data_IF_845957790539
#
_entry.id   IF_845957790539
#
_cell.length_a   1.000
_cell.length_b   1.000
_cell.length_c   1.000
_cell.angle_alpha   90.00
_cell.angle_beta   90.00
_cell.angle_gamma   90.00
#
_symmetry.space_group_name_H-M   'P 1'
#
loop_
_entity.id
_entity.type
_entity.pdbx_description
1 polymer ?
#
# COMPACT_ATOMS: atom_id res chain seq x y z
N UNK A 1 -41.29 -12.99 31.10
CA UNK A 1 -40.03 -11.98 30.76
C UNK A 1 -40.19 -11.98 29.55
N UNK A 2 -40.61 -10.40 28.91
CA UNK A 2 -40.44 -10.33 26.90
C UNK A 2 -38.58 -9.96 27.57
N UNK A 3 -37.90 -10.82 26.23
CA UNK A 3 -37.03 -10.59 25.89
C UNK A 3 -36.82 -9.01 24.96
N UNK A 4 -36.33 -8.17 25.68
CA UNK A 4 -35.98 -6.38 25.42
C UNK A 4 -35.31 -6.70 24.05
N UNK A 5 -35.35 -7.24 23.02
CA UNK A 5 -34.92 -6.62 21.75
C UNK A 5 -35.01 -5.38 21.58
N UNK A 6 -34.27 -4.43 22.19
CA UNK A 6 -33.76 -3.73 21.66
C UNK A 6 -33.08 -3.97 20.06
N UNK A 7 -33.54 -3.28 19.36
CA UNK A 7 -33.43 -2.99 17.76
C UNK A 7 -32.49 -1.54 17.67
N UNK A 8 -30.87 -1.86 17.97
CA UNK A 8 -30.32 -0.54 17.60
C UNK A 8 -30.27 -0.32 16.06
N UNK A 9 -31.05 0.56 16.08
CA UNK A 9 -31.03 1.05 14.55
C UNK A 9 -29.93 2.10 14.41
N UNK A 10 -29.45 1.96 13.58
CA UNK A 10 -27.73 2.83 13.71
C UNK A 10 -28.18 3.69 12.90
N UNK A 11 -27.49 5.09 13.34
CA UNK A 11 -27.90 6.08 12.91
C UNK A 11 -28.06 6.18 11.39
N UNK A 12 -28.94 6.68 10.92
CA UNK A 12 -28.35 7.10 9.05
C UNK A 12 -27.35 7.52 8.86
N UNK A 13 -26.32 7.90 9.30
CA UNK A 13 -24.96 8.26 8.54
C UNK A 13 -23.94 7.10 8.50
N UNK A 14 -23.92 6.45 9.62
CA UNK A 14 -23.73 4.92 10.06
C UNK A 14 -23.86 4.14 8.91
N UNK A 15 -25.47 3.78 8.54
CA UNK A 15 -25.72 3.06 7.08
C UNK A 15 -25.10 4.05 5.91
N UNK A 16 -25.15 5.17 5.89
CA UNK A 16 -24.58 5.22 4.55
C UNK A 16 -22.94 5.09 4.39
N UNK A 17 -22.24 5.01 5.19
CA UNK A 17 -20.92 4.82 5.63
C UNK A 17 -20.58 3.29 5.32
N UNK A 18 -21.80 2.58 5.82
CA UNK A 18 -21.68 1.24 5.70
C UNK A 18 -22.03 0.53 4.07
N UNK A 19 -22.75 1.25 3.79
CA UNK A 19 -22.91 1.04 2.18
C UNK A 19 -21.98 1.38 1.27
N UNK A 20 -21.49 2.38 1.89
CA UNK A 20 -20.05 2.92 1.02
C UNK A 20 -19.19 1.75 1.10
N UNK A 21 -18.78 1.44 1.84
CA UNK A 21 -18.05 0.44 2.58
C UNK A 21 -18.01 -0.82 1.56
N UNK A 22 -19.15 -1.57 2.13
CA UNK A 22 -19.70 -2.65 1.54
C UNK A 22 -19.57 -2.60 0.09
N UNK A 23 -19.87 -1.11 -0.78
CA UNK A 23 -19.56 -1.41 -2.23
C UNK A 23 -18.51 -1.42 -2.79
N UNK A 24 -17.33 -0.31 -1.52
CA UNK A 24 -16.11 -0.21 -1.85
C UNK A 24 -15.09 -2.00 -2.00
N UNK A 25 -15.67 -2.37 -0.74
CA UNK A 25 -15.30 -4.02 -0.59
C UNK A 25 -15.89 -5.04 -1.39
N UNK A 26 -16.66 -5.37 -2.72
CA UNK A 26 -17.50 -6.05 -3.57
C UNK A 26 -16.31 -6.85 -3.88
N UNK A 27 -15.93 -8.40 -4.25
CA UNK A 27 -15.24 -9.27 -4.38
C UNK A 27 -15.10 -8.82 -6.06
N UNK A 28 -16.32 -8.90 -6.95
CA UNK A 28 -15.87 -8.10 -8.39
C UNK A 28 -14.88 -7.30 -8.33
N UNK A 29 -15.33 -5.80 -7.54
CA UNK A 29 -14.35 -5.03 -7.70
C UNK A 29 -12.68 -4.68 -7.21
N UNK A 30 -12.83 -5.31 -6.11
CA UNK A 30 -11.60 -5.53 -5.34
C UNK A 30 -10.47 -6.27 -6.11
N UNK A 31 -11.26 -7.74 -6.86
CA UNK A 31 -10.21 -8.89 -7.87
C UNK A 31 -9.63 -7.80 -9.50
N UNK A 32 -10.59 -6.83 -9.99
CA UNK A 32 -11.18 -6.02 -11.04
C UNK A 32 -9.62 -4.50 -10.53
N UNK A 33 -9.67 -4.22 -9.18
CA UNK A 33 -8.58 -3.56 -8.79
C UNK A 33 -7.53 -3.84 -8.94
N UNK A 34 -7.29 -4.93 -8.08
CA UNK A 34 -6.06 -5.87 -7.88
C UNK A 34 -5.24 -5.87 -9.65
N UNK A 35 -5.91 -7.15 -10.36
CA UNK A 35 -5.49 -6.73 -11.94
C UNK A 35 -4.90 -5.63 -12.46
N UNK A 36 -6.06 -4.93 -12.22
CA UNK A 36 -5.44 -3.65 -13.00
C UNK A 36 -4.54 -2.92 -12.33
N UNK A 37 -4.60 -2.48 -11.41
CA UNK A 37 -2.96 -1.74 -10.37
C UNK A 37 -2.08 -2.19 -11.10
N UNK A 38 -1.95 -4.24 -10.84
CA UNK A 38 -1.11 -4.74 -11.44
C UNK A 38 -0.24 -4.76 -13.02
N UNK A 39 -1.14 -5.02 -13.69
CA UNK A 39 -0.93 -4.60 -14.86
C UNK A 39 -0.73 -3.23 -15.50
N UNK A 40 -1.43 -2.45 -15.12
CA UNK A 40 -1.37 -0.91 -15.44
C UNK A 40 0.46 -0.81 -14.80
N UNK A 41 0.41 -0.99 -13.53
CA UNK A 41 1.75 -0.37 -13.18
C UNK A 41 2.60 -1.04 -13.22
N UNK A 42 2.80 -2.33 -13.31
CA UNK A 42 4.00 -3.10 -13.63
C UNK A 42 4.47 -3.42 -15.33
N UNK A 43 3.36 -3.24 -15.86
CA UNK A 43 3.31 -2.90 -17.46
C UNK A 43 4.02 -1.35 -17.89
N UNK A 44 3.21 -0.80 -16.94
CA UNK A 44 3.37 1.18 -17.37
C UNK A 44 4.96 1.47 -16.78
N UNK A 45 5.57 0.77 -15.25
CA UNK A 45 6.61 0.79 -15.01
C UNK A 45 8.11 0.25 -16.13
N UNK A 46 7.55 -1.00 -16.47
CA UNK A 46 8.91 -1.65 -17.58
C UNK A 46 9.18 -0.59 -18.68
N UNK A 47 7.31 -0.36 -19.71
CA UNK A 47 7.74 0.38 -20.71
C UNK A 47 8.27 1.82 -20.19
N UNK A 48 8.07 2.20 -19.55
CA UNK A 48 8.77 3.66 -19.15
C UNK A 48 10.25 3.67 -19.16
N UNK A 49 10.74 2.45 -18.38
CA UNK A 49 12.53 2.38 -17.84
C UNK A 49 12.23 1.79 -19.22
N UNK A 50 12.16 0.95 -20.07
CA UNK A 50 13.10 0.75 -21.55
C UNK A 50 12.73 1.49 -22.48
N UNK A 51 11.86 2.37 -22.29
CA UNK A 51 11.97 3.57 -23.40
C UNK A 51 12.99 4.36 -22.66
N UNK A 52 13.63 4.81 -21.61
CA UNK A 52 13.73 5.56 -20.68
C UNK A 52 15.58 4.89 -21.03
N UNK A 53 15.94 3.78 -21.15
CA UNK A 53 17.18 3.18 -21.04
C UNK A 53 17.71 3.01 -22.54
N UNK A 54 16.57 2.64 -23.65
CA UNK A 54 17.09 3.02 -25.00
C UNK A 54 17.37 4.41 -25.43
N UNK A 55 16.90 5.56 -24.71
CA UNK A 55 16.90 6.55 -25.18
C UNK A 55 17.84 7.58 -24.88
N UNK A 56 18.37 7.40 -23.66
CA UNK A 56 18.73 7.91 -22.37
C UNK A 56 19.73 7.33 -21.97
N UNK A 57 20.09 5.88 -21.80
CA UNK A 57 21.08 5.28 -21.12
C UNK A 57 20.31 5.27 -19.47
N UNK A 58 18.94 5.53 -19.70
CA UNK A 58 18.96 5.30 -17.99
C UNK A 58 18.96 4.17 -17.60
N UNK A 59 19.77 4.03 -16.01
CA UNK A 59 19.89 2.70 -15.09
C UNK A 59 19.38 2.88 -13.66
N UNK A 60 19.24 1.73 -12.90
CA UNK A 60 18.76 1.51 -11.62
C UNK A 60 19.45 1.89 -10.64
N UNK A 61 21.06 1.79 -11.44
CA UNK A 61 22.18 2.50 -10.27
C UNK A 61 22.43 4.15 -10.11
N UNK A 62 22.76 4.90 -11.24
CA UNK A 62 22.02 6.43 -11.51
C UNK A 62 20.93 7.13 -11.26
N UNK A 63 19.60 6.31 -11.68
CA UNK A 63 18.89 7.41 -11.75
C UNK A 63 17.45 6.87 -10.64
N UNK A 64 16.86 7.85 -10.35
CA UNK A 64 15.62 8.00 -9.42
C UNK A 64 14.69 7.21 -10.44
N UNK A 65 13.76 6.21 -9.63
CA UNK A 65 12.39 5.91 -10.34
C UNK A 65 11.75 7.48 -10.62
N UNK A 66 11.58 8.67 -9.99
CA UNK A 66 11.24 9.83 -10.08
C UNK A 66 11.75 10.55 -11.56
N UNK A 67 13.17 10.07 -12.17
CA UNK A 67 13.31 10.72 -12.89
C UNK A 67 12.65 10.07 -14.32
N UNK A 68 11.86 9.15 -14.84
CA UNK A 68 11.25 8.58 -15.26
C UNK A 68 9.67 9.81 -15.26
N UNK A 69 10.06 10.82 -14.47
CA UNK A 69 8.90 11.50 -14.28
C UNK A 69 9.39 12.51 -15.37
N UNK A 70 10.30 12.49 -15.44
CA UNK A 70 11.31 14.05 -16.37
C UNK A 70 11.50 13.80 -17.86
N UNK A 71 11.10 15.23 -18.50
CA UNK A 71 11.82 14.69 -19.92
C UNK A 71 13.04 14.53 -19.97
N UNK A 72 14.04 15.30 -19.20
CA UNK A 72 15.33 15.31 -19.22
C UNK A 72 15.57 13.52 -19.39
N UNK A 73 15.53 12.44 -18.76
CA UNK A 73 15.14 11.42 -18.96
C UNK A 73 14.63 10.03 -19.24
N UNK A 74 13.06 10.71 -19.94
CA UNK A 74 12.62 9.61 -20.66
C UNK A 74 12.15 11.05 -21.24
N UNK A 75 11.51 10.07 -22.86
CA UNK A 75 10.93 11.47 -23.97
C UNK A 75 9.44 10.98 -23.52
N UNK A 76 9.14 9.95 -23.20
CA UNK A 76 7.54 10.13 -22.35
C UNK A 76 7.36 10.28 -20.73
N UNK A 77 7.51 11.11 -20.31
CA UNK A 77 7.24 11.53 -18.58
C UNK A 77 5.77 11.16 -18.56
N UNK A 78 4.83 11.36 -19.01
CA UNK A 78 3.72 10.92 -18.97
C UNK A 78 3.34 9.58 -18.53
N UNK A 79 4.45 8.91 -18.58
CA UNK A 79 3.90 7.23 -18.53
C UNK A 79 3.57 7.19 -17.13
N UNK A 80 4.89 7.37 -16.37
CA UNK A 80 4.83 7.04 -14.97
C UNK A 80 3.75 8.11 -14.08
N UNK A 81 3.52 9.52 -14.67
CA UNK A 81 2.48 9.87 -14.14
C UNK A 81 1.23 9.20 -14.07
N UNK A 82 1.00 9.06 -15.19
CA UNK A 82 -1.10 8.61 -15.72
C UNK A 82 -1.01 6.91 -14.78
N UNK A 83 0.08 6.48 -15.13
CA UNK A 83 -0.11 5.23 -14.32
C UNK A 83 0.30 5.33 -12.17
N UNK A 84 0.79 6.24 -11.87
CA UNK A 84 0.74 6.39 -10.37
C UNK A 84 -0.82 6.82 -10.07
N UNK A 85 -1.09 8.18 -11.04
CA UNK A 85 -2.55 8.13 -10.56
C UNK A 85 -3.83 7.25 -10.68
N UNK A 86 -3.53 6.21 -11.85
CA UNK A 86 -4.52 4.83 -12.11
C UNK A 86 -4.31 4.30 -10.99
N UNK A 87 -3.02 4.06 -10.73
CA UNK A 87 -2.86 2.65 -9.49
C UNK A 87 -3.35 3.22 -8.18
N UNK A 88 -3.22 4.56 -7.99
CA UNK A 88 -3.26 5.09 -6.32
C UNK A 88 -4.94 5.06 -6.15
N UNK A 89 -5.46 5.52 -7.62
CA UNK A 89 -7.06 5.08 -7.26
C UNK A 89 -7.64 3.67 -7.14
N UNK A 90 -6.78 2.94 -7.84
CA UNK A 90 -7.13 1.51 -7.82
C UNK A 90 -6.68 0.67 -6.52
N UNK A 91 -5.82 0.98 -5.91
CA UNK A 91 -5.35 0.58 -4.68
C UNK A 91 -6.13 1.10 -3.22
N UNK A 92 -7.19 1.99 -3.64
CA UNK A 92 -7.85 2.81 -2.22
C UNK A 92 -8.98 1.39 -1.89
N UNK A 93 -9.41 0.87 -2.64
CA UNK A 93 -10.32 -0.41 -2.48
C UNK A 93 -9.58 -1.57 -1.64
N UNK A 94 -8.53 -1.72 -2.51
CA UNK A 94 -7.50 -2.97 -1.87
C UNK A 94 -7.45 -2.62 -0.22
N UNK A 95 -7.01 -1.57 -0.30
CA UNK A 95 -6.59 -0.81 1.63
C UNK A 95 -7.61 -0.93 2.03
N UNK A 96 -9.23 -0.80 1.55
CA UNK A 96 -9.92 -0.76 3.16
C UNK A 96 -10.02 -2.36 3.11
N UNK A 97 -10.22 -3.00 1.63
CA UNK A 97 -10.32 -4.83 1.87
C UNK A 97 -9.73 -5.66 2.48
N UNK A 98 -7.93 -5.20 2.91
CA UNK A 98 -7.14 -5.59 3.43
C UNK A 98 -7.18 -5.38 4.98
N UNK A 99 -7.48 -4.22 5.26
CA UNK A 99 -7.41 -3.40 6.69
C UNK A 99 -8.90 -4.16 7.06
N UNK A 100 -10.09 -4.31 6.53
CA UNK A 100 -10.78 -4.81 7.13
C UNK A 100 -11.01 -6.30 7.10
N UNK A 101 -10.37 -7.26 6.41
CA UNK A 101 -10.30 -8.58 6.47
C UNK A 101 -9.05 -8.61 7.60
N UNK A 102 -8.61 -8.04 7.90
CA UNK A 102 -7.32 -8.60 9.10
C UNK A 102 -7.81 -7.75 10.53
N UNK A 103 -8.79 -6.94 10.35
CA UNK A 103 -9.95 -6.87 11.42
C UNK A 103 -10.48 -7.57 11.67
N UNK A 104 -10.79 -8.06 10.75
CA UNK A 104 -11.79 -9.70 10.78
C UNK A 104 -11.32 -11.06 11.42
N UNK A 105 -10.04 -11.47 11.03
CA UNK A 105 -9.30 -12.45 11.58
C UNK A 105 -8.74 -11.98 12.71
N UNK A 106 -8.36 -10.95 13.17
CA UNK A 106 -7.74 -10.32 14.26
C UNK A 106 -9.19 -10.35 15.67
N UNK A 107 -10.46 -9.99 15.29
CA UNK A 107 -11.75 -10.74 16.05
C UNK A 107 -11.76 -12.00 16.52
N UNK A 108 -11.84 -12.98 15.18
CA UNK A 108 -11.41 -14.39 15.72
C UNK A 108 -10.59 -14.81 16.56
N UNK A 109 -9.41 -14.51 16.05
CA UNK A 109 -8.33 -15.10 16.61
C UNK A 109 -7.63 -14.36 18.09
N UNK A 110 -8.51 -13.04 19.23
CA UNK A 110 -8.31 -13.19 20.10
C UNK A 110 -9.20 -13.94 20.98
N UNK A 111 -10.06 -14.80 20.91
CA UNK A 111 -10.96 -15.41 21.23
C UNK A 111 -10.08 -15.95 22.46
N UNK A 112 -10.45 -15.55 23.74
CA UNK A 112 -9.33 -16.40 25.09
C UNK A 112 -8.35 -15.50 25.25
N UNK A 113 -7.87 -14.30 24.58
CA UNK A 113 -6.16 -13.18 24.92
C UNK A 113 -7.02 -12.40 25.47
N UNK A 114 -6.29 -11.55 26.43
CA UNK A 114 -6.47 -10.37 27.07
C UNK A 114 -7.04 -9.30 26.41
N UNK A 115 -8.19 -8.43 26.74
CA UNK A 115 -9.21 -7.22 26.26
C UNK A 115 -7.73 -6.56 25.69
N UNK A 116 -7.05 -6.04 26.57
CA UNK A 116 -5.95 -5.17 26.34
C UNK A 116 -5.33 -5.55 24.88
N UNK A 117 -4.66 -6.49 24.77
CA UNK A 117 -4.18 -7.07 23.79
C UNK A 117 -4.85 -7.11 22.73
N UNK A 118 -6.04 -7.20 22.28
CA UNK A 118 -7.43 -7.33 21.47
C UNK A 118 -7.34 -5.48 20.80
N UNK A 119 -7.36 -4.79 21.85
CA UNK A 119 -7.56 -3.58 21.36
C UNK A 119 -6.02 -2.78 21.07
N UNK A 120 -5.42 -3.17 20.99
CA UNK A 120 -3.64 -2.94 20.65
C UNK A 120 -3.74 -3.30 19.30
N UNK A 121 -4.36 -4.63 18.94
CA UNK A 121 -4.13 -4.75 17.74
C UNK A 121 -5.02 -4.49 16.79
N UNK A 122 -6.01 -4.01 17.30
CA UNK A 122 -7.35 -2.76 16.61
C UNK A 122 -6.31 -1.26 16.20
N UNK A 123 -6.23 -1.14 17.43
CA UNK A 123 -5.09 0.31 17.11
C UNK A 123 -3.99 0.00 16.25
N UNK A 124 -3.10 -0.69 16.06
CA UNK A 124 -2.17 -1.01 14.79
C UNK A 124 -3.14 -1.32 13.46
N UNK A 125 -4.19 -1.73 13.41
CA UNK A 125 -5.10 -1.65 12.19
C UNK A 125 -5.12 -0.36 11.95
N UNK A 126 -5.66 -0.07 12.28
CA UNK A 126 -6.69 1.51 12.06
C UNK A 126 -5.19 2.36 11.70
N UNK A 127 -4.32 2.62 12.26
CA UNK A 127 -3.00 3.36 12.00
C UNK A 127 -2.47 2.63 10.63
N UNK A 128 -2.45 1.42 10.39
CA UNK A 128 -1.42 0.91 9.26
C UNK A 128 -2.20 1.47 7.98
N UNK A 129 -3.87 1.26 8.08
CA UNK A 129 -4.95 1.83 7.51
C UNK A 129 -4.79 3.42 6.73
N UNK A 130 -4.82 3.78 7.91
CA UNK A 130 -4.72 5.58 7.77
C UNK A 130 -3.42 5.75 6.80
N UNK A 131 -2.58 4.84 7.07
CA UNK A 131 -1.21 4.79 6.37
C UNK A 131 -1.40 4.08 5.31
N UNK A 132 -1.95 2.70 4.43
CA UNK A 132 -2.44 3.14 3.08
C UNK A 132 -3.30 3.95 2.66
N UNK A 133 -3.71 4.31 3.33
CA UNK A 133 -4.57 5.69 2.52
C UNK A 133 -3.86 7.02 2.11
N UNK A 134 -3.14 7.20 2.78
CA UNK A 134 -2.06 8.22 2.64
C UNK A 134 -0.78 8.14 1.87
N UNK A 135 -0.54 6.31 1.71
CA UNK A 135 0.59 6.39 0.86
C UNK A 135 -0.35 6.28 -0.84
N UNK A 136 -2.01 5.67 -0.68
CA UNK A 136 -2.57 6.40 -2.45
C UNK A 136 -2.65 7.57 -2.35
N UNK A 137 -2.95 8.43 -1.01
CA UNK A 137 -2.95 10.21 -1.76
C UNK A 137 -1.41 10.85 -2.24
N UNK A 138 -0.33 10.26 -1.45
CA UNK A 138 1.18 10.11 -1.86
C UNK A 138 1.13 9.84 -3.40
N UNK A 139 1.21 8.68 -3.23
CA UNK A 139 1.24 8.71 -4.93
C UNK A 139 0.16 8.88 -6.39
N UNK A 140 -0.89 9.20 -5.50
CA UNK A 140 -1.81 9.98 -6.25
C UNK A 140 -1.17 11.47 -6.90
N UNK A 141 -0.13 11.85 -5.61
CA UNK A 141 0.27 13.10 -5.43
C UNK A 141 1.44 13.52 -6.52
N UNK A 142 2.40 12.47 -6.70
CA UNK A 142 3.66 12.39 -7.24
C UNK A 142 2.71 12.37 -9.13
N UNK A 143 2.14 11.71 -9.38
CA UNK A 143 1.53 11.61 -10.14
C UNK A 143 1.09 12.60 -10.98
N UNK A 144 0.45 13.90 -10.31
CA UNK A 144 -0.13 14.91 -10.53
C UNK A 144 1.38 16.53 -10.38
N UNK A 145 1.59 16.05 -9.73
CA UNK A 145 3.47 17.08 -9.54
C UNK A 145 4.24 15.93 -9.71
N UNK A 146 4.77 16.02 -11.03
CA UNK A 146 5.62 15.17 -11.17
C UNK A 146 7.02 15.86 -11.38
N UNK A 147 7.68 15.59 -11.51
CA UNK A 147 9.44 15.94 -11.48
C UNK A 147 9.83 17.14 -12.13
N UNK A 148 9.24 17.27 -13.91
CA UNK A 148 9.23 18.45 -14.33
C UNK A 148 8.09 19.64 -14.02
N UNK A 149 7.21 19.31 -13.28
CA UNK A 149 5.95 20.06 -12.81
C UNK A 149 6.28 20.28 -11.50
N UNK A 150 7.16 19.83 -10.92
CA UNK A 150 7.75 20.03 -9.21
C UNK A 150 7.38 22.21 -9.46
N UNK A 151 6.36 22.47 -8.71
CA UNK A 151 6.16 23.72 -8.10
C UNK A 151 7.72 23.89 -7.53
N UNK A 152 7.89 25.77 -7.01
CA UNK A 152 8.29 26.29 -5.98
C UNK A 152 8.41 25.67 -5.14
N UNK A 153 7.39 24.84 -4.44
CA UNK A 153 6.84 24.76 -2.97
C UNK A 153 7.51 23.27 -2.84
N UNK A 154 7.97 22.25 -4.19
CA UNK A 154 8.54 21.33 -3.82
C UNK A 154 7.73 20.34 -3.74
N UNK A 155 6.94 20.20 -4.12
CA UNK A 155 5.22 19.32 -4.26
C UNK A 155 5.41 17.66 -4.45
N UNK A 156 6.13 17.51 -5.63
CA UNK A 156 7.33 16.13 -5.83
C UNK A 156 7.43 15.71 -4.74
N UNK A 157 8.61 16.03 -4.31
CA UNK A 157 9.38 15.64 -2.97
C UNK A 157 8.34 15.52 -1.52
N UNK A 158 7.59 16.74 -1.52
CA UNK A 158 6.93 16.15 -0.41
C UNK A 158 5.77 15.37 -0.80
N UNK A 159 4.74 14.47 -1.84
CA UNK A 159 4.62 13.25 -2.14
C UNK A 159 5.08 12.66 -1.83
N UNK A 160 6.20 12.37 -2.20
CA UNK A 160 7.41 11.27 -2.70
C UNK A 160 7.71 11.09 -1.25
N UNK A 161 7.64 11.81 -0.13
CA UNK A 161 7.80 11.34 1.17
C UNK A 161 6.93 10.64 1.62
N UNK A 162 5.51 11.13 1.59
CA UNK A 162 4.19 10.55 2.18
C UNK A 162 3.92 9.43 1.50
N UNK A 163 4.80 8.76 0.20
CA UNK A 163 3.98 7.91 -0.74
C UNK A 163 5.14 6.68 0.02
N UNK A 164 6.42 6.74 0.06
CA UNK A 164 7.11 5.81 0.90
C UNK A 164 7.29 5.74 2.35
N UNK A 165 6.96 6.76 3.09
CA UNK A 165 7.17 7.01 4.43
C UNK A 165 5.70 6.33 4.87
N UNK A 166 4.82 6.44 4.61
CA UNK A 166 3.36 6.00 4.60
C UNK A 166 3.31 4.61 4.28
N UNK A 167 4.03 3.89 3.20
CA UNK A 167 4.21 2.10 3.17
C UNK A 167 4.96 1.68 4.19
N UNK A 168 5.95 2.38 4.43
CA UNK A 168 6.95 1.86 5.30
C UNK A 168 6.20 1.66 6.75
N UNK A 169 5.39 2.60 7.27
CA UNK A 169 5.22 2.76 8.83
C UNK A 169 3.40 1.96 8.44
N UNK A 170 2.84 1.67 7.06
CA UNK A 170 1.63 0.39 7.00
C UNK A 170 2.25 -0.36 6.97
N UNK A 171 3.53 -0.85 6.68
CA UNK A 171 3.77 -2.29 6.50
C UNK A 171 4.16 -2.28 7.86
N UNK A 172 5.30 -1.81 8.85
CA UNK A 172 5.81 -1.97 10.02
C UNK A 172 3.97 -2.03 11.00
N UNK A 173 2.93 -1.61 11.55
CA UNK A 173 2.43 -1.41 11.88
C UNK A 173 1.26 -2.79 11.36
N UNK A 174 0.97 -3.17 10.05
CA UNK A 174 0.37 -4.21 10.07
C UNK A 174 0.91 -5.32 9.61
N UNK A 175 2.31 -5.66 9.77
CA UNK A 175 3.57 -6.12 9.69
C UNK A 175 3.44 -7.17 11.45
N UNK A 176 3.54 -6.42 12.50
CA UNK A 176 3.36 -6.18 13.56
C UNK A 176 1.91 -7.20 13.86
N UNK A 177 0.81 -6.94 13.62
CA UNK A 177 -0.28 -7.41 13.56
C UNK A 177 -0.24 -8.83 13.12
N UNK A 178 0.03 -9.11 12.24
CA UNK A 178 0.32 -10.35 11.41
C UNK A 178 1.03 -11.27 12.09
N UNK A 179 2.73 -10.77 12.31
CA UNK A 179 2.88 -11.58 13.57
C UNK A 179 2.21 -12.18 14.29
N UNK A 180 1.81 -11.19 15.18
CA UNK A 180 1.13 -11.60 16.42
C UNK A 180 0.05 -12.19 16.35
N UNK A 181 -0.27 -12.78 15.63
CA UNK A 181 -1.68 -13.75 15.30
C UNK A 181 -1.17 -14.95 15.78
N UNK A 182 -2.10 -15.93 16.30
CA UNK A 182 -1.50 -17.02 16.28
C UNK A 182 -1.23 -18.19 15.41
N UNK A 183 -0.40 -19.06 15.63
CA UNK A 183 -0.12 -19.87 14.88
C UNK A 183 -1.32 -20.84 14.51
N UNK A 184 -2.40 -21.17 15.31
CA UNK A 184 -3.02 -22.48 15.62
C UNK A 184 -4.29 -21.93 15.11
N UNK A 185 -4.72 -20.60 14.69
CA UNK A 185 -5.84 -20.12 13.58
C UNK A 185 -5.25 -20.06 12.31
N UNK A 186 -6.45 -20.78 11.71
CA UNK A 186 -6.50 -20.12 9.92
C UNK A 186 -6.31 -19.13 9.98
N UNK A 187 -5.49 -18.53 9.21
CA UNK A 187 -5.11 -16.79 9.50
C UNK A 187 -4.71 -17.03 7.62
N UNK A 188 -5.60 -16.06 7.32
CA UNK A 188 -6.07 -15.65 5.69
C UNK A 188 -4.26 -15.42 5.44
N UNK A 189 -3.89 -14.51 6.02
CA UNK A 189 -2.19 -14.22 5.41
C UNK A 189 -1.09 -15.21 6.47
N UNK A 190 -0.07 -15.26 5.61
CA UNK A 190 0.61 -16.12 6.30
C UNK A 190 1.91 -14.84 7.05
N UNK A 191 2.09 -15.59 8.18
CA UNK A 191 3.46 -14.52 8.68
C UNK A 191 4.50 -14.31 8.07
N UNK A 192 4.68 -15.33 7.40
CA UNK A 192 5.87 -14.20 6.34
C UNK A 192 5.83 -13.19 5.55
N UNK A 193 4.75 -12.63 5.25
CA UNK A 193 4.25 -11.44 4.69
C UNK A 193 4.74 -10.10 5.79
N UNK A 194 3.90 -10.73 7.28
CA UNK A 194 4.36 -9.91 7.87
C UNK A 194 5.86 -9.16 8.40
N UNK A 195 6.50 -10.73 8.41
CA UNK A 195 8.13 -10.75 8.43
C UNK A 195 8.90 -9.62 7.32
N UNK A 196 8.30 -9.78 6.08
CA UNK A 196 9.06 -8.56 4.96
C UNK A 196 8.41 -8.05 5.53
N UNK A 197 7.37 -7.44 5.88
CA UNK A 197 6.96 -5.90 6.04
C UNK A 197 7.41 -5.28 7.10
N UNK A 198 7.74 -5.83 8.21
CA UNK A 198 8.42 -5.76 9.13
C UNK A 198 9.71 -5.05 9.06
N UNK A 199 10.57 -6.60 8.44
CA UNK A 199 11.91 -6.55 8.77
C UNK A 199 12.68 -6.38 7.33
N UNK A 200 11.49 -6.58 6.24
CA UNK A 200 12.18 -6.09 4.87
C UNK A 200 11.93 -4.45 4.75
N UNK A 201 10.70 -4.04 4.29
CA UNK A 201 9.99 -2.61 4.25
C UNK A 201 10.98 -1.58 5.12
N UNK A 202 10.77 -1.72 6.33
CA UNK A 202 11.35 -0.56 7.28
C UNK A 202 12.75 -0.87 7.37
N UNK A 203 13.60 -1.58 7.37
CA UNK A 203 14.98 -1.19 7.57
C UNK A 203 15.36 -0.41 5.87
N UNK A 204 14.71 -0.87 5.22
CA UNK A 204 14.82 -0.45 3.59
C UNK A 204 14.97 1.00 3.22
N UNK A 205 13.61 1.22 4.11
CA UNK A 205 13.16 2.61 4.52
C UNK A 205 14.05 3.83 5.40
N UNK A 206 14.93 2.81 6.26
CA UNK A 206 15.68 3.03 7.17
C UNK A 206 16.88 3.84 6.60
N UNK A 207 17.58 2.95 5.69
CA UNK A 207 19.05 2.99 4.88
C UNK A 207 18.47 4.12 3.53
N UNK A 208 17.42 4.07 3.21
CA UNK A 208 17.16 5.40 2.55
C UNK A 208 17.31 6.89 3.38
N UNK A 209 17.29 6.79 4.24
CA UNK A 209 16.96 8.45 5.14
C UNK A 209 18.63 8.43 5.56
N UNK A 210 19.08 7.15 5.82
CA UNK A 210 20.60 7.09 6.77
C UNK A 210 21.88 7.63 5.33
N UNK A 211 21.54 6.91 4.52
CA UNK A 211 23.18 6.80 3.13
C UNK A 211 23.61 6.13 3.67
N UNK A 212 23.69 5.03 3.81
CA UNK A 212 25.59 4.45 3.56
C UNK A 212 26.44 4.81 2.57
N UNK A 213 27.89 4.84 2.92
CA UNK A 213 28.64 5.25 1.53
C UNK A 213 28.03 4.13 0.64
N UNK A 214 28.41 2.99 0.34
CA UNK A 214 28.45 1.90 -0.49
C UNK A 214 27.05 2.10 -1.42
N UNK A 215 25.98 2.40 -1.16
CA UNK A 215 24.72 2.43 -1.40
C UNK A 215 24.54 3.83 -2.11
N UNK A 216 24.41 4.18 -3.48
CA UNK A 216 23.82 5.09 -4.53
C UNK A 216 22.03 5.52 -3.85
N UNK A 217 21.64 6.60 -3.51
CA UNK A 217 20.39 6.97 -2.75
C UNK A 217 19.41 6.39 -4.01
N UNK A 218 19.46 6.69 -5.44
CA UNK A 218 18.76 6.47 -6.63
C UNK A 218 18.61 4.83 -6.37
N UNK A 219 19.82 4.09 -6.16
CA UNK A 219 19.27 2.50 -6.24
C UNK A 219 18.74 2.19 -4.72
N UNK A 220 18.52 3.04 -3.39
CA UNK A 220 17.90 2.90 -2.59
C UNK A 220 16.54 3.36 -2.61
N UNK A 221 16.44 3.80 -3.83
CA UNK A 221 14.44 4.28 -3.67
C UNK A 221 14.07 2.93 -4.95
N UNK A 222 15.16 2.26 -5.74
CA UNK A 222 14.48 1.30 -6.35
C UNK A 222 13.99 0.07 -5.54
N UNK A 223 15.04 0.22 -4.77
CA UNK A 223 15.24 -1.14 -3.42
C UNK A 223 14.05 -0.79 -2.35
N UNK A 224 13.55 0.43 -2.03
CA UNK A 224 12.00 0.46 -1.29
C UNK A 224 10.86 0.49 -2.03
N UNK A 225 10.87 0.62 -3.78
CA UNK A 225 10.31 0.24 -4.66
C UNK A 225 9.67 -1.24 -4.64
N UNK A 226 10.55 -2.02 -5.24
CA UNK A 226 10.58 -3.74 -4.60
C UNK A 226 10.31 -4.13 -3.42
N UNK A 227 10.63 -3.30 -2.43
CA UNK A 227 10.96 -3.71 -0.87
C UNK A 227 8.82 -3.96 -0.77
N UNK A 228 8.29 -2.61 -1.05
CA UNK A 228 7.10 -2.55 -1.02
C UNK A 228 6.20 -3.77 -1.75
N UNK A 229 6.77 -3.90 -3.13
CA UNK A 229 6.47 -5.18 -4.06
C UNK A 229 6.35 -6.52 -3.36
N UNK A 230 7.53 -6.87 -2.58
CA UNK A 230 8.09 -7.74 -2.00
C UNK A 230 6.28 -8.31 -1.06
N UNK A 231 5.89 -7.30 -0.69
CA UNK A 231 4.70 -7.82 0.28
C UNK A 231 3.32 -7.67 -0.65
N UNK A 232 3.19 -6.17 -0.88
CA UNK A 232 1.91 -6.06 -1.77
C UNK A 232 1.36 -7.10 -2.71
N UNK A 233 2.24 -7.74 -3.72
CA UNK A 233 2.07 -8.54 -4.46
C UNK A 233 1.53 -10.04 -3.93
N UNK A 234 2.41 -10.78 -2.71
CA UNK A 234 2.02 -11.81 -2.20
C UNK A 234 0.31 -11.57 -1.59
N UNK A 235 0.19 -10.23 -1.00
CA UNK A 235 -0.95 -9.91 -0.25
C UNK A 235 -2.05 -9.98 -0.79
N UNK A 236 -1.89 -8.88 -2.13
CA UNK A 236 -2.78 -9.28 -3.26
C UNK A 236 -3.40 -10.45 -3.80
N UNK A 237 -2.31 -11.46 -3.92
CA UNK A 237 -2.77 -12.87 -4.64
C UNK A 237 -3.15 -13.64 -3.63
N UNK A 238 -3.52 -13.44 -2.23
CA UNK A 238 -4.28 -13.69 -0.95
C UNK A 238 -5.33 -13.71 -1.34
N UNK A 239 -5.56 -12.01 -1.06
CA UNK A 239 -6.77 -11.90 -0.98
C UNK A 239 -7.66 -11.80 -2.38
N UNK A 240 -7.23 -11.98 -3.11
CA UNK A 240 -7.65 -12.51 -4.91
C UNK A 240 -8.23 -14.12 -4.08
N UNK A 241 -7.51 -14.65 -3.86
CA UNK A 241 -7.92 -16.61 -3.96
C UNK A 241 -9.24 -16.25 -2.80
N UNK A 242 -8.82 -15.33 -1.57
CA UNK A 242 -10.11 -15.61 -0.59
C UNK A 242 -11.31 -15.28 -1.72
N UNK A 243 -11.45 -14.35 -2.69
CA UNK A 243 -12.61 -13.39 -3.11
C UNK A 243 -13.56 -14.72 -2.97
N UNK A 244 -13.24 -15.92 -3.64
CA UNK A 244 -13.99 -17.12 -4.32
C UNK A 244 -14.69 -16.77 -5.29
N UNK A 245 -14.27 -15.95 -5.79
CA UNK A 245 -14.99 -15.77 -7.46
C UNK A 245 -14.53 -17.38 -8.37
#
# INVERSE_FOLDING_TARGET
>A
MSQNTSDNKLNPDQNKIHAIIAKLTQPELINICIILSFIIFISGLAIATLIAFFTRGFNIWENYISDLGSIRYTPTPFILDIIAIITSVLLVPVSIYFSWSLYKETKTDVEGKSKGFFIFLKVFIIIGFIFLLSSSVGFFGIGVFSEDRTTSLGLHNFFSYIVFGSFAFSSMFNGIVLLSQNENFQVMYPRIIGAIMLFVNVPISILFLVLPPLLPREFLEWIMLFSVFAWIMPTTLIIRKSLKL
#
